data_IF_998413335912
#
_entry.id   IF_998413335912
#
_cell.length_a   1.000
_cell.length_b   1.000
_cell.length_c   1.000
_cell.angle_alpha   90.00
_cell.angle_beta   90.00
_cell.angle_gamma   90.00
#
_symmetry.space_group_name_H-M   'P 1'
#
loop_
_entity.id
_entity.type
_entity.pdbx_description
1 polymer ?
#
# COMPACT_ATOMS: atom_id res chain seq x y z
N UNK A 1 -15.38 -0.44 2.72
CA UNK A 1 -14.49 0.96 3.05
C UNK A 1 -13.29 0.39 3.56
N UNK A 2 -12.22 0.74 2.77
CA UNK A 2 -10.70 -0.14 3.15
C UNK A 2 -9.73 1.18 4.16
N UNK A 3 -8.58 0.72 4.02
CA UNK A 3 -7.74 0.91 5.23
C UNK A 3 -6.39 1.41 4.72
N UNK A 4 -5.62 2.28 4.36
CA UNK A 4 -4.06 2.70 4.26
C UNK A 4 -3.46 2.82 5.47
N UNK A 5 -2.55 2.19 5.86
CA UNK A 5 -0.81 2.88 6.85
C UNK A 5 -0.03 2.58 5.99
N UNK A 6 0.85 3.62 6.15
CA UNK A 6 2.10 3.60 5.51
C UNK A 6 3.11 3.70 6.82
N UNK A 7 4.42 3.85 7.13
CA UNK A 7 5.22 3.98 7.71
C UNK A 7 6.59 3.99 7.21
N UNK A 8 7.55 5.23 7.32
CA UNK A 8 9.22 5.47 7.21
C UNK A 8 9.78 5.70 9.03
N UNK A 9 10.49 5.12 9.11
CA UNK A 9 10.90 5.29 10.60
C UNK A 9 12.49 4.39 10.81
N UNK A 10 12.88 5.29 11.97
CA UNK A 10 14.42 4.80 12.50
C UNK A 10 14.30 2.98 12.85
N UNK A 11 12.91 2.65 13.35
CA UNK A 11 12.81 1.68 14.36
C UNK A 11 11.79 0.83 13.27
N UNK A 12 11.46 -0.41 13.97
CA UNK A 12 10.60 -1.21 13.33
C UNK A 12 9.55 -1.42 13.19
N UNK A 13 8.88 -0.98 11.74
CA UNK A 13 7.46 -0.16 11.12
C UNK A 13 6.35 -1.26 11.73
N UNK A 14 6.55 -2.83 11.89
CA UNK A 14 5.75 -3.87 11.64
C UNK A 14 4.38 -3.53 12.85
N UNK A 15 5.07 -3.27 14.15
CA UNK A 15 4.09 -3.24 15.28
C UNK A 15 3.36 -1.86 15.11
N UNK A 16 4.25 -0.67 14.74
CA UNK A 16 3.29 0.55 13.80
C UNK A 16 1.98 0.50 12.86
N UNK A 17 2.25 -0.10 11.95
CA UNK A 17 1.27 -0.91 10.93
C UNK A 17 0.33 -1.50 10.91
N UNK A 18 0.83 -2.24 11.98
CA UNK A 18 -0.67 -3.46 11.97
C UNK A 18 -1.59 -2.76 13.27
N UNK A 19 -0.74 -2.16 14.43
CA UNK A 19 -1.62 -1.03 14.94
C UNK A 19 -2.65 -0.18 14.70
N UNK A 20 -2.06 0.55 13.40
CA UNK A 20 -2.73 1.39 12.52
C UNK A 20 -3.75 0.80 11.92
N UNK A 21 -3.51 -0.52 11.58
CA UNK A 21 -4.71 -1.43 10.69
C UNK A 21 -5.72 -1.69 11.45
N UNK A 22 -5.40 -1.93 12.88
CA UNK A 22 -6.14 -2.05 14.14
C UNK A 22 -7.14 -1.21 13.82
N UNK A 23 -6.89 -0.12 13.88
CA UNK A 23 -7.74 1.26 14.09
C UNK A 23 -8.58 1.34 12.85
N UNK A 24 -8.23 0.65 11.97
CA UNK A 24 -9.33 0.69 10.54
C UNK A 24 -10.07 -0.18 10.40
N UNK A 25 -10.31 -1.68 11.58
CA UNK A 25 -11.03 -2.25 11.33
C UNK A 25 -12.74 -1.48 11.55
N UNK A 26 -13.30 -0.74 12.18
CA UNK A 26 -14.62 -0.44 12.47
C UNK A 26 -15.09 0.16 10.79
N UNK A 27 -14.14 0.11 10.15
CA UNK A 27 -15.02 0.61 8.29
C UNK A 27 -14.95 -0.93 8.09
N UNK A 28 -14.99 -2.30 8.20
CA UNK A 28 -15.04 -3.71 7.63
C UNK A 28 -14.36 -3.83 7.17
N UNK A 29 -13.46 -4.92 6.84
CA UNK A 29 -12.53 -5.78 5.55
C UNK A 29 -13.14 -7.28 5.81
N UNK A 30 -12.24 -7.70 4.55
CA UNK A 30 -12.25 -8.93 3.73
C UNK A 30 -10.76 -9.80 4.02
N UNK A 31 -9.84 -9.10 3.89
CA UNK A 31 -8.30 -9.27 3.96
C UNK A 31 -7.59 -8.39 4.83
N UNK A 32 -6.31 -8.76 4.79
CA UNK A 32 -5.35 -7.96 5.53
C UNK A 32 -4.05 -8.23 4.87
N UNK A 33 -3.04 -6.80 4.96
CA UNK A 33 -1.56 -7.39 4.43
C UNK A 33 -0.82 -6.01 5.26
N UNK A 34 0.30 -6.56 4.97
CA UNK A 34 1.69 -5.73 5.23
C UNK A 34 2.42 -6.08 4.42
N UNK A 35 3.21 -5.12 3.79
CA UNK A 35 5.24 -5.39 3.47
C UNK A 35 5.55 -4.50 3.78
N UNK A 36 7.12 -4.88 4.20
CA UNK A 36 8.09 -3.73 4.45
C UNK A 36 9.16 -4.46 4.02
N UNK A 37 10.33 -3.23 3.74
CA UNK A 37 11.87 -3.77 3.78
C UNK A 37 13.25 -3.40 4.66
N UNK A 38 13.48 -4.88 4.77
CA UNK A 38 14.78 -4.50 5.20
C UNK A 38 16.03 -5.55 4.22
N UNK A 39 16.52 -5.34 3.56
CA UNK A 39 17.28 -5.27 2.63
C UNK A 39 16.54 -6.17 1.12
N UNK A 40 15.71 -6.79 1.46
CA UNK A 40 14.57 -7.00 0.21
C UNK A 40 13.49 -7.07 1.06
N UNK A 41 12.40 -7.06 0.13
CA UNK A 41 10.59 -6.76 0.24
C UNK A 41 10.35 -8.20 1.04
N UNK A 42 9.48 -7.76 1.95
CA UNK A 42 9.13 -8.87 2.39
C UNK A 42 7.92 -8.53 2.65
N UNK A 43 6.07 -9.79 2.62
CA UNK A 43 4.96 -9.26 2.71
C UNK A 43 4.50 -10.78 3.13
N UNK A 44 3.21 -10.22 4.17
CA UNK A 44 2.52 -11.10 4.38
C UNK A 44 1.13 -10.45 4.62
N UNK A 45 -0.02 -11.58 3.83
CA UNK A 45 -1.43 -10.68 4.05
C UNK A 45 -2.06 -12.01 5.01
N UNK A 46 -3.16 -11.88 5.35
CA UNK A 46 -4.21 -12.62 5.74
C UNK A 46 -5.92 -12.57 5.09
N UNK A 47 -6.49 -13.64 4.96
CA UNK A 47 -8.22 -13.12 4.52
C UNK A 47 -9.07 -13.71 6.09
N UNK A 48 -8.39 -13.38 7.38
CA UNK A 48 -8.65 -13.60 8.59
C UNK A 48 -8.80 -12.07 8.88
N UNK A 49 -8.45 -12.53 10.17
CA UNK A 49 -8.81 -10.62 10.80
C UNK A 49 -6.90 -10.34 11.07
N UNK A 50 -7.00 -8.95 11.42
CA UNK A 50 -5.84 -8.31 11.99
C UNK A 50 -5.24 -8.93 12.92
N UNK A 51 -5.68 -9.84 13.96
CA UNK A 51 -4.98 -10.34 14.70
C UNK A 51 -4.24 -11.42 14.32
N UNK A 52 -4.61 -12.25 12.91
CA UNK A 52 -4.01 -13.69 12.59
C UNK A 52 -2.55 -12.82 11.81
N UNK A 53 -2.47 -11.31 11.09
CA UNK A 53 -1.65 -10.92 10.45
C UNK A 53 -0.76 -10.50 11.72
N UNK A 54 -0.76 -10.41 12.19
CA UNK A 54 -0.11 -10.13 14.12
C UNK A 54 0.12 -11.13 14.74
N UNK A 55 -0.11 -12.27 14.47
CA UNK A 55 0.18 -13.48 14.75
C UNK A 55 1.30 -13.68 14.03
N UNK A 56 1.18 -13.83 13.20
CA UNK A 56 1.90 -14.35 11.62
C UNK A 56 3.43 -13.46 11.43
N UNK A 57 3.10 -12.18 11.81
CA UNK A 57 4.21 -11.35 11.77
C UNK A 57 5.16 -11.48 12.82
N UNK A 58 4.67 -11.60 14.00
CA UNK A 58 5.09 -12.32 15.12
C UNK A 58 6.13 -13.45 14.93
N UNK A 59 5.18 -14.36 14.43
CA UNK A 59 5.74 -16.34 14.46
C UNK A 59 7.32 -16.01 12.96
N UNK A 60 7.14 -15.17 11.93
CA UNK A 60 7.84 -15.25 11.03
C UNK A 60 9.28 -13.93 11.19
N UNK A 61 8.77 -12.88 12.59
CA UNK A 61 9.65 -11.85 13.21
C UNK A 61 10.08 -11.08 11.92
N UNK A 62 9.08 -11.03 11.13
CA UNK A 62 9.46 -10.01 9.84
C UNK A 62 9.51 -8.46 10.65
N UNK A 63 10.63 -7.44 10.33
CA UNK A 63 10.76 -6.54 10.31
C UNK A 63 11.25 -5.34 9.19
N UNK A 64 10.86 -4.03 9.41
CA UNK A 64 11.71 -3.22 8.68
C UNK A 64 11.49 -2.11 9.03
N UNK A 65 12.37 -0.52 8.11
CA UNK A 65 11.90 0.53 8.59
C UNK A 65 11.23 1.20 7.72
N UNK A 66 11.00 0.82 6.25
CA UNK A 66 9.83 1.33 5.42
C UNK A 66 8.83 0.13 5.22
N UNK A 67 7.67 0.92 5.01
CA UNK A 67 6.59 -0.39 5.05
C UNK A 67 5.25 -0.04 5.05
N UNK A 68 4.04 -0.35 4.34
CA UNK A 68 2.86 -0.15 3.95
C UNK A 68 1.74 -1.31 4.49
N UNK A 69 0.79 -0.92 4.76
CA UNK A 69 -0.62 -1.95 5.44
C UNK A 69 -1.86 -1.59 4.79
N UNK A 70 -2.90 -2.20 4.68
CA UNK A 70 -3.66 -2.66 4.33
C UNK A 70 -4.92 -3.75 5.00
N UNK A 71 -6.08 -2.65 5.23
CA UNK A 71 -7.36 -3.88 5.17
C UNK A 71 -8.56 -3.33 4.00
N UNK A 72 -8.99 -4.63 3.06
CA UNK A 72 -9.36 -4.61 1.81
C UNK A 72 -10.97 -4.78 2.17
N UNK A 73 -11.37 -4.13 1.47
CA UNK A 73 -13.03 -4.56 0.89
C UNK A 73 -12.93 -4.77 -0.40
N UNK A 74 -13.46 -6.14 -0.72
CA UNK A 74 -13.05 -6.92 -1.80
C UNK A 74 -14.69 -5.92 -3.16
N UNK A 75 -13.85 -5.39 -4.02
CA UNK A 75 -14.78 -4.19 -5.32
C UNK A 75 -14.96 -5.56 -6.73
N UNK A 76 -12.88 -5.69 -7.25
CA UNK A 76 -12.68 -6.45 -8.05
C UNK A 76 -12.11 -7.57 -7.41
N UNK A 77 -12.24 -8.94 -7.74
CA UNK A 77 -11.59 -10.12 -7.52
C UNK A 77 -12.22 -11.01 -6.19
N UNK A 78 -12.20 -12.17 -5.85
CA UNK A 78 -12.57 -12.58 -4.76
C UNK A 78 -11.84 -12.54 -3.49
N UNK A 79 -12.37 -12.41 -2.47
CA UNK A 79 -11.15 -12.52 -1.04
C UNK A 79 -10.49 -13.05 -1.16
N UNK A 80 -9.34 -13.30 -1.52
CA UNK A 80 -8.10 -14.39 -1.61
C UNK A 80 -7.11 -13.93 -1.10
N UNK A 81 -5.97 -14.73 -0.49
CA UNK A 81 -4.49 -14.16 -0.07
C UNK A 81 -3.83 -13.52 -1.46
N UNK A 82 -4.30 -13.89 -2.73
CA UNK A 82 -3.83 -13.51 -3.70
C UNK A 82 -4.43 -12.35 -4.33
N UNK A 83 -5.47 -11.95 -3.91
CA UNK A 83 -5.99 -10.52 -4.33
C UNK A 83 -6.03 -9.80 -2.96
N UNK A 84 -5.37 -9.98 -1.70
CA UNK A 84 -5.16 -9.30 -0.86
C UNK A 84 -3.79 -8.03 -1.05
N UNK A 85 -4.02 -6.89 -0.52
CA UNK A 85 -3.14 -5.89 -0.69
C UNK A 85 -1.92 -6.14 0.59
N UNK A 86 -0.43 -5.72 0.41
CA UNK A 86 -0.22 -5.44 -0.79
C UNK A 86 -0.10 -6.05 -1.55
N UNK A 87 0.08 -5.57 -3.10
CA UNK A 87 0.45 -6.04 -4.49
C UNK A 87 2.39 -5.90 -4.61
N UNK A 88 2.84 -6.56 -5.38
CA UNK A 88 3.88 -6.38 -5.52
C UNK A 88 4.05 -6.89 -6.76
N UNK A 89 5.43 -6.18 -7.59
CA UNK A 89 5.77 -6.25 -9.06
C UNK A 89 7.22 -6.75 -8.88
N UNK A 90 7.89 -7.56 -9.18
CA UNK A 90 9.19 -7.89 -9.24
C UNK A 90 10.02 -8.44 -7.79
N UNK A 91 9.28 -8.14 -7.16
CA UNK A 91 9.67 -7.83 -5.84
C UNK A 91 10.13 -6.69 -4.76
N UNK A 92 10.31 -5.95 -6.07
CA UNK A 92 11.02 -4.57 -5.95
C UNK A 92 9.47 -2.97 -5.75
N UNK A 93 8.43 -3.32 -6.03
CA UNK A 93 7.93 -2.47 -5.90
C UNK A 93 6.41 -3.26 -5.67
N UNK A 94 6.16 -2.60 -3.96
CA UNK A 94 5.15 -3.03 -3.23
C UNK A 94 4.29 -1.91 -3.22
N UNK A 95 2.57 -1.87 -3.27
CA UNK A 95 1.51 -1.27 -4.00
C UNK A 95 0.17 -1.39 -2.64
N UNK A 96 -0.43 -0.54 -1.58
CA UNK A 96 -1.31 0.08 -0.95
C UNK A 96 -2.65 0.26 -1.92
N UNK A 97 -3.71 -0.10 -2.29
CA UNK A 97 -5.04 0.95 -2.82
C UNK A 97 -6.02 1.35 -1.99
N UNK A 98 -6.56 2.09 -1.96
CA UNK A 98 -8.29 2.15 -1.85
C UNK A 98 -8.68 2.56 -2.68
N UNK A 99 -10.12 2.38 -3.21
CA UNK A 99 -10.85 3.04 -4.60
C UNK A 99 -10.89 1.97 -5.87
N UNK A 100 -10.75 2.68 -6.69
CA UNK A 100 -11.26 1.56 -8.31
C UNK A 100 -10.85 2.49 -9.37
N UNK A 101 -9.75 1.69 -10.21
CA UNK A 101 -9.03 2.42 -11.53
C UNK A 101 -9.61 1.47 -12.60
N UNK A 102 -10.73 2.68 -12.84
CA UNK A 102 -11.94 2.40 -13.71
C UNK A 102 -11.16 1.51 -15.37
N UNK A 103 -9.96 2.21 -15.84
CA UNK A 103 -9.91 1.86 -16.87
C UNK A 103 -8.60 1.06 -17.17
N UNK A 104 -8.49 0.31 -15.56
CA UNK A 104 -7.60 -1.10 -15.76
C UNK A 104 -7.23 -2.10 -16.40
N UNK A 105 -8.92 -2.63 -16.90
CA UNK A 105 -8.46 -3.69 -17.58
C UNK A 105 -7.73 -3.10 -19.51
N UNK A 106 -7.59 -2.32 -19.97
CA UNK A 106 -6.35 -1.85 -21.06
C UNK A 106 -5.43 -1.50 -20.49
N UNK A 107 -4.93 -0.74 -19.43
CA UNK A 107 -3.59 -0.50 -18.53
C UNK A 107 -2.96 -2.54 -18.65
N UNK A 108 -3.89 -3.73 -18.10
CA UNK A 108 -3.52 -4.55 -17.88
C UNK A 108 -3.33 -5.16 -19.18
N UNK A 109 -3.83 -5.14 -20.21
CA UNK A 109 -3.47 -5.45 -21.64
C UNK A 109 -2.25 -5.24 -22.26
N UNK A 110 -1.78 -3.86 -21.81
CA UNK A 110 -0.82 -3.18 -22.39
C UNK A 110 0.25 -3.62 -21.33
N UNK A 111 0.25 -3.53 -20.47
CA UNK A 111 1.03 -4.26 -19.48
C UNK A 111 1.76 -5.84 -19.89
N UNK A 112 0.46 -6.63 -19.98
CA UNK A 112 0.50 -8.01 -20.57
C UNK A 112 1.39 -8.03 -22.03
N UNK A 113 1.50 -7.08 -22.71
CA UNK A 113 2.21 -6.98 -24.04
C UNK A 113 3.35 -6.25 -23.86
N UNK A 114 3.75 -5.59 -22.66
CA UNK A 114 5.32 -5.92 -22.52
C UNK A 114 5.74 -6.73 -21.49
N UNK A 115 5.22 -7.82 -21.36
CA UNK A 115 5.85 -9.27 -20.89
C UNK A 115 5.06 -8.97 -19.22
N UNK A 116 4.55 -8.56 -18.53
CA UNK A 116 4.39 -8.10 -17.02
C UNK A 116 3.34 -9.29 -16.83
N UNK A 117 3.30 -10.41 -15.89
CA UNK A 117 2.79 -11.68 -15.41
C UNK A 117 1.35 -11.31 -14.57
N UNK A 118 0.42 -10.99 -14.99
CA UNK A 118 -0.57 -10.56 -13.56
C UNK A 118 -1.06 -11.77 -13.09
N UNK A 119 -0.99 -12.15 -11.57
CA UNK A 119 -1.40 -12.94 -10.81
C UNK A 119 -2.97 -13.20 -10.10
N UNK A 120 -3.50 -11.97 -10.23
CA UNK A 120 -4.33 -11.26 -9.35
C UNK A 120 -5.78 -10.95 -10.25
N UNK A 121 -6.62 -10.92 -9.90
CA UNK A 121 -7.99 -10.33 -10.68
C UNK A 121 -8.29 -8.77 -10.05
N UNK A 122 -7.52 -8.39 -9.40
CA UNK A 122 -7.52 -6.56 -8.91
C UNK A 122 -7.22 -5.89 -10.05
N UNK A 123 -8.09 -4.15 -10.01
CA UNK A 123 -7.82 -3.67 -10.19
C UNK A 123 -6.18 -2.78 -10.33
N UNK A 124 -6.13 -3.10 -8.81
CA UNK A 124 -4.65 -3.06 -7.71
C UNK A 124 -3.60 -3.37 -8.26
N UNK A 125 -3.60 -4.42 -9.24
CA UNK A 125 -1.88 -4.92 -9.33
C UNK A 125 -1.71 -4.32 -10.45
N UNK A 126 -2.58 -3.75 -11.57
CA UNK A 126 -1.63 -3.02 -12.50
C UNK A 126 -0.79 -1.63 -12.09
N UNK A 127 -1.50 -1.02 -10.68
CA UNK A 127 -0.86 -0.15 -10.10
C UNK A 127 0.67 -0.03 -10.07
N UNK A 128 1.09 -1.41 -9.61
CA UNK A 128 2.59 -2.06 -8.95
C UNK A 128 3.18 -1.89 -10.36
N UNK A 129 2.79 -2.88 -11.19
CA UNK A 129 3.32 -3.05 -12.10
C UNK A 129 3.73 -1.80 -13.28
N UNK A 130 2.59 -0.96 -13.21
CA UNK A 130 2.49 0.64 -13.94
C UNK A 130 3.75 1.45 -13.41
N UNK A 131 4.48 1.17 -12.39
CA UNK A 131 5.07 2.10 -11.62
C UNK A 131 6.61 1.32 -11.78
N UNK A 132 6.40 -0.10 -11.87
CA UNK A 132 7.33 -1.09 -12.02
C UNK A 132 8.19 -0.04 -13.42
N UNK A 133 7.33 0.22 -14.72
CA UNK A 133 7.23 0.34 -15.99
C UNK A 133 8.06 1.63 -16.25
N UNK A 134 7.19 2.61 -15.44
CA UNK A 134 8.10 3.87 -15.27
C UNK A 134 9.19 4.15 -14.55
N UNK A 135 9.19 3.05 -13.86
CA UNK A 135 10.81 3.38 -12.82
C UNK A 135 11.76 3.35 -13.44
N UNK A 136 12.65 4.75 -13.16
CA UNK A 136 13.69 4.90 -14.16
C UNK A 136 14.55 6.00 -12.67
N UNK A 137 14.56 5.75 -11.94
CA UNK A 137 15.26 5.94 -10.92
C UNK A 137 14.97 6.64 -9.51
N UNK A 138 13.70 7.28 -10.01
CA UNK A 138 12.80 7.47 -8.93
C UNK A 138 11.59 7.32 -8.62
N UNK A 139 11.08 6.95 -7.70
CA UNK A 139 9.82 6.44 -7.46
C UNK A 139 8.75 7.50 -7.24
N UNK A 140 8.85 8.94 -7.07
CA UNK A 140 7.93 9.76 -7.18
C UNK A 140 7.65 10.04 -8.57
N UNK A 141 8.88 10.30 -9.58
CA UNK A 141 8.24 10.73 -10.89
C UNK A 141 7.43 9.47 -11.63
N UNK A 142 8.00 7.57 -11.14
CA UNK A 142 7.26 6.90 -11.61
C UNK A 142 5.87 7.00 -11.39
N UNK A 143 5.86 6.93 -9.91
CA UNK A 143 3.90 6.98 -9.39
C UNK A 143 3.31 8.46 -10.24
N UNK A 144 3.74 9.41 -10.52
CA UNK A 144 3.85 10.41 -11.28
C UNK A 144 3.26 10.22 -12.47
N UNK A 145 3.99 9.66 -13.41
CA UNK A 145 3.56 9.19 -14.12
C UNK A 145 2.61 8.09 -14.14
N UNK A 146 2.44 7.02 -13.42
CA UNK A 146 1.44 6.48 -13.27
C UNK A 146 0.22 7.01 -12.82
N UNK A 147 0.11 7.57 -12.18
CA UNK A 147 -1.52 8.25 -11.91
C UNK A 147 -1.94 9.16 -13.20
N UNK A 148 -1.10 9.73 -13.96
CA UNK A 148 -1.59 10.76 -14.63
C UNK A 148 -2.44 9.89 -15.88
N UNK A 149 -2.05 8.64 -16.12
CA UNK A 149 -2.69 7.40 -16.54
C UNK A 149 -4.13 6.68 -16.18
N UNK A 150 -4.64 7.09 -15.08
CA UNK A 150 -5.51 6.89 -14.01
C UNK A 150 -6.95 7.19 -14.60
N UNK A 151 -7.95 6.36 -14.66
CA UNK A 151 -9.30 7.20 -14.42
C UNK A 151 -9.83 6.82 -12.90
N UNK A 152 -10.90 7.10 -12.82
CA UNK A 152 -11.73 6.62 -10.96
C UNK A 152 -10.91 7.26 -10.14
N UNK A 153 -11.27 6.90 -9.00
CA UNK A 153 -11.18 7.74 -7.89
C UNK A 153 -9.94 6.36 -6.71
N UNK A 154 -9.19 7.04 -6.29
CA UNK A 154 -7.93 6.01 -5.62
C UNK A 154 -7.03 6.86 -4.53
N UNK A 155 -6.59 6.40 -3.77
CA UNK A 155 -5.75 6.84 -3.18
C UNK A 155 -4.58 5.26 -2.85
N UNK A 156 -2.81 5.95 -3.14
CA UNK A 156 -2.43 5.05 -2.65
C UNK A 156 -1.03 5.20 -2.15
N UNK A 157 -0.27 3.94 -1.39
CA UNK A 157 1.02 4.13 -1.34
C UNK A 157 1.69 3.43 -1.83
N UNK A 158 2.84 3.70 -2.34
CA UNK A 158 4.21 2.83 -2.37
C UNK A 158 5.19 3.11 -1.83
N UNK A 159 6.18 1.86 -2.16
CA UNK A 159 7.67 1.59 -1.45
C UNK A 159 8.78 1.21 -2.60
N UNK A 160 9.87 1.10 -2.52
CA UNK A 160 10.42 0.30 -3.20
C UNK A 160 11.95 0.14 -2.62
N UNK A 161 12.38 -1.54 -2.80
CA UNK A 161 13.29 -2.10 -2.68
C UNK A 161 14.88 -1.32 -3.12
N UNK A 162 14.62 -0.50 -4.12
CA UNK A 162 16.03 0.78 -4.52
C UNK A 162 15.96 2.07 -4.04
N UNK A 163 14.75 2.22 -3.37
CA UNK A 163 14.58 3.22 -2.72
C UNK A 163 13.77 3.48 -0.76
N UNK A 164 14.57 2.67 -0.02
CA UNK A 164 14.13 2.59 1.17
C UNK A 164 14.30 3.59 1.84
N UNK A 165 13.41 3.91 3.17
CA UNK A 165 13.60 5.06 3.46
C UNK A 165 12.73 6.56 2.65
N UNK A 166 11.52 5.65 2.08
CA UNK A 166 10.76 6.92 0.74
C UNK A 166 9.63 5.95 1.09
N UNK A 167 8.14 6.74 1.20
CA UNK A 167 6.72 6.43 0.75
C UNK A 167 5.96 7.69 -0.03
N UNK A 168 5.78 6.79 -1.04
CA UNK A 168 5.37 7.96 -2.32
C UNK A 168 3.67 7.61 -1.87
N UNK A 169 2.87 8.68 -1.78
CA UNK A 169 1.44 8.59 -1.63
C UNK A 169 0.81 9.46 -2.16
N UNK A 170 -0.14 9.11 -3.17
CA UNK A 170 -1.19 10.01 -4.45
C UNK A 170 -2.52 9.84 -4.11
N UNK A 171 -3.36 10.53 -4.08
CA UNK A 171 -5.07 10.61 -4.13
C UNK A 171 -5.92 11.56 -5.29
N UNK A 172 -6.78 10.70 -5.74
CA UNK A 172 -7.82 10.98 -5.73
C UNK A 172 -9.34 10.76 -5.99
N UNK A 173 -10.36 11.68 -5.02
CA UNK A 173 -11.36 11.21 -4.98
C UNK A 173 -11.19 10.15 -3.10
N UNK A 174 -10.44 9.66 -3.17
CA UNK A 174 -10.01 8.97 -1.43
C UNK A 174 -9.37 9.63 -0.90
N UNK A 175 -9.48 9.84 0.53
CA UNK A 175 -8.39 10.42 1.68
C UNK A 175 -7.47 9.98 1.56
N UNK A 176 -6.39 10.60 2.12
CA UNK A 176 -5.45 10.65 2.39
C UNK A 176 -4.60 11.78 3.39
N UNK A 177 -3.43 11.38 4.45
CA UNK A 177 -3.21 12.54 5.35
C UNK A 177 -1.07 11.85 5.65
N UNK A 178 -1.19 12.85 5.41
CA UNK A 178 0.94 12.18 5.89
C UNK A 178 0.38 12.86 7.95
N UNK A 179 0.99 11.74 8.56
CA UNK A 179 1.50 11.79 9.75
C UNK A 179 2.75 12.40 10.15
N UNK A 180 3.70 13.45 10.53
CA UNK A 180 4.62 13.71 10.82
C UNK A 180 5.11 13.67 12.58
N UNK A 181 6.06 12.90 12.97
CA UNK A 181 6.95 12.82 13.70
C UNK A 181 8.07 13.75 13.84
N UNK A 182 9.52 13.57 14.76
CA UNK A 182 10.35 14.11 14.40
C UNK A 182 11.24 13.75 13.52
N UNK A 183 11.49 12.21 13.51
CA UNK A 183 11.99 11.38 12.76
C UNK A 183 11.64 10.40 11.65
N UNK A 184 10.53 10.39 11.99
CA UNK A 184 9.52 9.28 11.24
C UNK A 184 8.32 10.17 10.80
N UNK A 185 8.07 9.54 9.77
CA UNK A 185 6.89 9.90 8.91
C UNK A 185 5.80 8.88 8.72
N UNK A 186 4.52 9.20 8.51
CA UNK A 186 3.66 8.29 8.40
C UNK A 186 2.52 8.96 7.35
N UNK A 187 1.95 7.67 6.79
CA UNK A 187 0.65 7.71 5.73
C UNK A 187 -0.53 7.35 5.84
N UNK A 188 -1.67 7.68 6.38
CA UNK A 188 -2.71 7.01 6.29
C UNK A 188 -4.06 7.83 5.66
N UNK A 189 -5.06 6.82 5.55
CA UNK A 189 -6.24 6.84 4.99
C UNK A 189 -7.83 7.65 6.06
N UNK A 190 -7.19 7.69 7.11
CA UNK A 190 -8.00 8.02 8.14
C UNK A 190 -6.82 8.64 9.35
N UNK A 191 -7.48 9.15 10.15
CA UNK A 191 -6.28 10.03 11.38
C UNK A 191 -6.22 9.05 12.74
N UNK A 192 -7.28 8.65 12.71
CA UNK A 192 -7.54 7.59 13.56
C UNK A 192 -6.37 6.24 13.85
N UNK A 193 -5.72 6.02 12.68
CA UNK A 193 -4.52 4.91 12.38
C UNK A 193 -3.71 5.69 12.96
N UNK A 194 -3.36 7.26 12.87
CA UNK A 194 -2.20 7.63 13.49
C UNK A 194 -1.88 7.80 14.96
N UNK A 195 -3.30 8.09 15.78
CA UNK A 195 -3.68 8.89 16.58
C UNK A 195 -2.27 8.07 17.75
N UNK A 196 -1.62 6.38 18.15
CA UNK A 196 -0.55 6.48 18.69
C UNK A 196 0.75 7.03 18.26
N UNK A 197 0.97 7.68 17.52
CA UNK A 197 2.16 7.73 17.01
C UNK A 197 2.34 9.09 16.56
N UNK A 198 1.84 10.25 16.13
CA UNK A 198 1.52 11.24 16.68
C UNK A 198 0.45 11.88 16.00
N UNK A 199 0.27 13.01 16.53
CA UNK A 199 -0.94 14.11 16.33
C UNK A 199 -0.70 15.58 15.12
N UNK A 200 0.03 15.73 14.60
CA UNK A 200 0.76 16.35 13.51
C UNK A 200 0.21 15.76 12.40
N UNK A 201 -0.81 15.75 11.89
CA UNK A 201 -1.27 15.59 10.53
C UNK A 201 -1.47 16.58 9.31
N UNK A 202 -1.08 15.99 8.33
CA UNK A 202 -1.44 17.18 6.80
C UNK A 202 -2.23 16.56 5.99
N UNK A 203 -3.72 17.00 5.44
CA UNK A 203 -4.33 16.31 4.69
C UNK A 203 -3.84 16.38 3.59
N UNK A 204 -3.62 15.38 2.24
CA UNK A 204 -3.41 16.01 1.03
C UNK A 204 -4.61 16.34 0.13
N UNK A 205 -4.53 17.56 -0.31
CA UNK A 205 -5.46 17.74 -1.62
C UNK A 205 -5.39 16.97 -2.43
N UNK A 206 -5.99 17.40 -3.44
CA UNK A 206 -6.60 16.41 -4.84
C UNK A 206 -5.48 16.66 -5.78
N UNK A 207 -4.81 15.48 -6.39
CA UNK A 207 -4.19 15.79 -7.53
C UNK A 207 -2.61 14.89 -7.31
#
# INVERSE_FOLDING_TARGET
MCGIVGAVARENVVPTLIEGIRRLEYRGYDSTGLAVINGSLQRLVSTARVADLAAQAASTRITGTTGISHTRWATHGAPTSANAHPHVSHDEIAVVHNGIIENFESLRERLQAQGYRFVTQTDSEVIAHLIHAHYSGDLLEAVKKTIAEFRGAYAIAAISTREPGRIIGARVGSPLLVGIADHDHYLASDASALSSVTRRVVYLEEG
#
